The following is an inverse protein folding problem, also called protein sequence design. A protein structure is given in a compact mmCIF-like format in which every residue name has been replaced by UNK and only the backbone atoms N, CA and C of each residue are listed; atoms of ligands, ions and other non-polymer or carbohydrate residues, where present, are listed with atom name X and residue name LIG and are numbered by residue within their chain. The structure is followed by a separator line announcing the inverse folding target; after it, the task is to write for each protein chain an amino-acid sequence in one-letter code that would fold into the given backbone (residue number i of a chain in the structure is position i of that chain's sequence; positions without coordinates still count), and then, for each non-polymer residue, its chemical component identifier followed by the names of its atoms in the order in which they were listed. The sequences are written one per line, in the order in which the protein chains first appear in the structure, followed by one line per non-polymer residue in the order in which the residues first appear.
data_IF_915240709521
#
_entry.id   IF_915240709521
#
_cell.length_a   1.000
_cell.length_b   1.000
_cell.length_c   1.000
_cell.angle_alpha   90.00
_cell.angle_beta   90.00
_cell.angle_gamma   90.00
#
_symmetry.space_group_name_H-M   'P 1'
#
loop_
_entity.id
_entity.type
_entity.pdbx_description
1 polymer ?
#
# COMPACT_ATOMS: atom_id res chain seq x y z
N UNK A 1 2.66 4.69 -10.43
CA UNK A 1 4.15 3.78 -10.03
C UNK A 1 3.99 2.29 -9.21
N UNK A 2 4.73 1.63 -10.13
CA UNK A 2 5.03 0.42 -9.74
C UNK A 2 6.04 -0.39 -8.63
N UNK A 3 5.71 -0.97 -7.57
CA UNK A 3 6.99 -1.50 -6.74
C UNK A 3 7.53 -2.25 -7.34
N UNK A 4 7.46 -2.72 -8.56
CA UNK A 4 8.26 -3.42 -9.33
C UNK A 4 9.10 -3.10 -10.41
N UNK A 5 8.90 -1.69 -10.73
CA UNK A 5 9.84 -0.86 -11.23
C UNK A 5 11.16 -0.24 -10.04
N UNK A 6 10.83 -0.32 -8.81
CA UNK A 6 12.18 0.22 -7.93
C UNK A 6 13.48 -0.74 -8.42
N UNK A 7 14.31 0.09 -8.61
CA UNK A 7 16.21 -0.40 -8.49
C UNK A 7 16.39 -1.08 -7.91
N UNK A 8 16.86 -1.95 -7.68
CA UNK A 8 17.69 -3.50 -6.56
C UNK A 8 18.34 -2.20 -5.89
N UNK A 9 19.06 -1.72 -5.78
CA UNK A 9 20.30 -0.90 -5.27
C UNK A 9 18.96 -0.46 -3.96
N UNK A 10 18.06 0.13 -4.48
CA UNK A 10 17.23 1.06 -3.89
C UNK A 10 16.21 0.06 -2.73
N UNK A 11 15.74 -1.04 -3.41
CA UNK A 11 14.98 -1.89 -2.71
C UNK A 11 14.88 -2.40 -1.35
N UNK A 12 15.75 -2.15 -0.73
CA UNK A 12 16.14 -2.64 0.88
C UNK A 12 15.27 -1.03 1.90
N UNK A 13 16.21 0.15 0.86
CA UNK A 13 15.83 1.27 1.83
C UNK A 13 14.65 1.77 1.68
N UNK A 14 13.78 1.30 0.40
CA UNK A 14 12.29 1.55 0.33
C UNK A 14 11.28 0.78 1.21
N UNK A 15 11.81 -0.56 1.39
CA UNK A 15 11.59 -1.59 2.11
C UNK A 15 11.54 -0.97 3.74
N UNK A 16 12.22 -0.54 3.99
CA UNK A 16 12.42 -0.10 5.08
C UNK A 16 11.86 0.76 5.78
N UNK A 17 11.43 2.08 4.48
CA UNK A 17 10.90 3.03 4.90
C UNK A 17 8.91 2.52 5.21
N UNK A 18 9.03 2.02 3.96
CA UNK A 18 7.61 1.65 3.93
C UNK A 18 7.15 0.19 4.93
N UNK A 19 7.83 -0.31 5.96
CA UNK A 19 7.74 -1.30 6.64
C UNK A 19 6.71 -0.74 7.53
N UNK A 20 7.18 0.43 8.44
CA UNK A 20 5.90 0.71 9.54
C UNK A 20 4.68 1.12 8.79
N UNK A 21 4.35 2.36 8.10
CA UNK A 21 3.56 2.59 7.59
C UNK A 21 2.71 1.41 6.87
N UNK A 22 3.44 0.35 6.49
CA UNK A 22 2.63 -0.71 5.76
C UNK A 22 1.91 -1.11 7.40
N UNK A 23 3.08 -1.65 8.28
CA UNK A 23 2.22 -2.40 9.64
C UNK A 23 1.33 -1.82 10.17
N UNK A 24 1.24 -0.17 10.09
CA UNK A 24 0.17 0.63 10.69
C UNK A 24 -1.42 0.51 9.99
N UNK A 25 -1.51 0.47 9.01
CA UNK A 25 -2.81 0.01 8.16
C UNK A 25 -2.80 -1.21 8.01
N UNK A 26 -2.12 -2.66 8.13
CA UNK A 26 -2.62 -3.57 7.77
C UNK A 26 -2.81 -4.72 9.53
N UNK A 27 -2.62 -3.64 10.44
CA UNK A 27 -2.77 -4.00 11.91
C UNK A 27 -3.93 -3.12 12.48
N UNK A 28 -4.47 -1.93 11.68
CA UNK A 28 -5.89 -1.23 11.85
C UNK A 28 -6.98 -2.59 12.25
N UNK A 29 -8.03 -2.59 13.29
CA UNK A 29 -8.77 -3.35 13.56
C UNK A 29 -9.95 -3.12 12.75
N UNK A 30 -10.64 -1.99 12.04
CA UNK A 30 -11.34 -1.16 11.59
C UNK A 30 -11.32 -1.81 10.30
N UNK A 31 -10.70 -1.69 9.67
CA UNK A 31 -10.21 -1.83 8.32
C UNK A 31 -9.96 -3.02 8.15
N UNK A 32 -9.42 -4.04 8.55
CA UNK A 32 -9.54 -5.73 8.34
C UNK A 32 -10.99 -5.94 8.85
N UNK A 33 -11.75 -5.49 9.68
CA UNK A 33 -13.20 -5.59 9.48
C UNK A 33 -13.96 -4.91 8.69
N UNK A 34 -13.60 -3.85 7.72
CA UNK A 34 -14.52 -3.34 6.90
C UNK A 34 -13.86 -4.31 5.57
N UNK A 35 -12.75 -4.91 5.64
CA UNK A 35 -12.43 -5.73 4.45
C UNK A 35 -12.71 -7.32 5.03
N UNK A 36 -13.35 -8.08 5.75
CA UNK A 36 -13.52 -9.18 6.17
C UNK A 36 -14.93 -9.30 5.79
N UNK A 37 -15.20 -10.46 4.37
CA UNK A 37 -15.74 -11.43 3.39
C UNK A 37 -15.32 -10.67 2.23
N UNK A 38 -14.01 -10.09 1.90
CA UNK A 38 -13.92 -9.80 0.49
C UNK A 38 -13.49 -11.18 0.52
N UNK A 39 -13.76 -11.71 -0.77
CA UNK A 39 -13.62 -12.99 -1.17
C UNK A 39 -14.29 -13.41 -2.88
N UNK A 40 -13.19 -13.57 -3.57
CA UNK A 40 -14.07 -13.53 -5.26
C UNK A 40 -14.13 -12.50 -5.52
N UNK A 41 -14.99 -12.31 -6.69
CA UNK A 41 -15.63 -11.26 -7.40
C UNK A 41 -16.84 -10.27 -6.65
N UNK A 42 -16.93 -10.99 -5.33
CA UNK A 42 -17.81 -10.12 -5.22
C UNK A 42 -17.90 -8.77 -3.76
N UNK A 43 -16.56 -8.00 -5.09
CA UNK A 43 -16.33 -6.07 -4.50
C UNK A 43 -17.71 -5.48 -4.39
N UNK A 44 -18.58 -5.58 -3.42
CA UNK A 44 -19.07 -5.05 -2.47
C UNK A 44 -19.07 -3.55 -2.69
N UNK A 45 -19.22 -2.38 -3.67
CA UNK A 45 -18.92 -1.18 -3.66
C UNK A 45 -19.52 -0.40 -2.05
N UNK A 46 -20.07 -1.08 -1.53
CA UNK A 46 -20.26 -0.19 0.19
C UNK A 46 -18.99 -0.43 0.88
N UNK A 47 -18.59 -1.45 0.93
CA UNK A 47 -17.58 -2.35 1.79
C UNK A 47 -15.94 -1.71 1.09
N UNK A 48 -16.01 -1.23 -0.15
CA UNK A 48 -14.67 -0.49 -0.59
C UNK A 48 -14.64 0.70 -0.17
N UNK A 49 -16.15 1.51 -0.28
CA UNK A 49 -16.04 2.88 -0.16
C UNK A 49 -15.76 3.58 1.68
N UNK A 50 -16.21 1.96 2.25
CA UNK A 50 -15.89 2.12 4.02
C UNK A 50 -14.42 2.01 4.39
N UNK A 51 -13.50 1.00 3.53
CA UNK A 51 -12.67 0.86 3.62
C UNK A 51 -11.45 2.03 2.54
N UNK A 52 -11.90 2.44 2.08
CA UNK A 52 -11.16 4.06 1.44
C UNK A 52 -11.37 5.19 2.03
N UNK A 53 -12.85 5.16 3.16
CA UNK A 53 -12.82 6.25 4.00
C UNK A 53 -12.08 6.00 5.52
N UNK A 54 -11.73 5.13 5.53
CA UNK A 54 -11.08 4.58 6.73
C UNK A 54 -9.76 5.00 6.38
N UNK A 55 -9.13 4.47 5.56
CA UNK A 55 -7.71 4.42 5.15
C UNK A 55 -7.44 6.25 4.68
N UNK A 56 -8.46 7.10 3.99
CA UNK A 56 -8.18 8.44 3.84
C UNK A 56 -8.49 9.29 5.03
N UNK A 57 -8.94 8.68 6.08
CA UNK A 57 -8.79 9.18 7.76
C UNK A 57 -8.33 9.12 8.55
N UNK A 58 -7.74 7.64 8.47
CA UNK A 58 -6.95 7.31 10.11
C UNK A 58 -5.54 6.39 9.47
N UNK A 59 -5.32 6.84 7.88
CA UNK A 59 -4.16 6.20 7.50
C UNK A 59 -3.63 7.05 6.28
N UNK A 60 -4.10 8.30 6.25
CA UNK A 60 -3.93 9.18 4.83
C UNK A 60 -1.85 9.35 5.07
N UNK A 61 -1.84 9.45 6.29
CA UNK A 61 -0.33 10.05 6.13
C UNK A 61 0.77 8.62 6.11
N UNK A 62 0.06 7.62 6.39
CA UNK A 62 1.08 6.28 6.00
C UNK A 62 1.04 6.48 4.31
N UNK A 63 -0.27 5.88 3.97
CA UNK A 63 -0.50 6.02 2.49
C UNK A 63 0.58 6.85 1.98
N UNK A 64 0.46 8.10 2.05
CA UNK A 64 1.50 9.38 1.92
C UNK A 64 3.18 9.18 1.96
N UNK A 65 3.40 8.61 3.31
CA UNK A 65 4.76 7.67 3.45
C UNK A 65 5.15 6.69 2.05
N UNK A 66 4.25 5.50 2.35
CA UNK A 66 4.53 4.75 1.61
C UNK A 66 4.75 5.10 -0.25
N UNK A 67 3.78 5.79 -1.04
CA UNK A 67 3.58 6.70 -1.85
C UNK A 67 4.57 7.19 -2.24
N UNK A 68 5.00 8.05 -1.29
CA UNK A 68 6.60 8.90 -1.50
C UNK A 68 7.60 8.56 -1.35
N UNK A 69 7.80 7.36 -0.33
CA UNK A 69 9.12 5.98 -0.60
C UNK A 69 9.22 5.32 -1.97
N UNK A 70 8.16 5.56 -2.76
CA UNK A 70 7.88 3.93 -3.81
C UNK A 70 8.30 5.09 -4.90
N UNK A 71 8.39 6.24 -4.34
CA UNK A 71 9.08 7.24 -6.09
C UNK A 71 10.63 7.90 -5.32
N UNK A 72 10.65 7.44 -4.13
CA UNK A 72 11.91 7.82 -3.48
C UNK A 72 12.52 9.33 -3.01
N UNK A 73 11.15 9.70 -2.61
CA UNK A 73 10.93 11.18 -2.53
C UNK A 73 10.74 11.76 -0.90
N UNK A 74 10.67 12.56 -0.51
CA UNK A 74 9.95 13.28 0.88
C UNK A 74 8.30 13.25 0.74
N UNK A 75 7.46 13.02 1.77
CA UNK A 75 6.19 13.07 1.61
C UNK A 75 6.03 14.43 1.04
N UNK A 76 6.51 16.00 1.50
CA UNK A 76 6.44 17.40 1.30
C UNK A 76 6.51 17.17 -0.47
N UNK A 77 7.85 16.67 -1.08
CA UNK A 77 7.91 16.38 -2.19
C UNK A 77 7.10 15.91 -3.21
N UNK A 78 6.34 14.63 -2.93
CA UNK A 78 5.45 13.78 -3.67
C UNK A 78 4.49 14.51 -3.57
N UNK A 79 3.81 15.57 -2.60
CA UNK A 79 2.47 16.23 -2.62
C UNK A 79 2.60 17.07 -3.19
N UNK A 80 3.65 17.93 -3.52
CA UNK A 80 4.13 19.01 -4.13
C UNK A 80 2.93 19.18 -5.62
N UNK A 81 2.31 20.04 -6.06
CA UNK A 81 1.55 20.18 -7.55
C UNK A 81 1.01 19.18 -7.56
N UNK A 82 0.77 17.86 -6.52
CA UNK A 82 -0.17 17.06 -7.04
C UNK A 82 -1.72 16.81 -6.34
N UNK A 83 -2.79 16.37 -7.18
CA UNK A 83 -4.62 17.11 -6.74
C UNK A 83 -4.63 15.26 -6.00
N UNK A 84 -5.60 15.30 -5.87
CA UNK A 84 -6.17 14.01 -5.01
C UNK A 84 -6.18 13.08 -5.91
N UNK A 85 -6.44 13.56 -7.53
CA UNK A 85 -6.87 12.68 -8.36
C UNK A 85 -5.59 11.51 -8.65
N UNK A 86 -4.02 12.63 -8.78
CA UNK A 86 -3.18 11.83 -8.95
C UNK A 86 -2.58 10.77 -7.72
N UNK A 87 -2.84 11.31 -6.46
CA UNK A 87 -2.32 10.42 -5.34
C UNK A 87 -3.63 9.05 -5.60
N UNK A 88 -4.45 9.34 -6.07
CA UNK A 88 -5.48 7.95 -5.99
C UNK A 88 -5.20 7.14 -6.80
N UNK A 89 -4.69 7.90 -8.33
CA UNK A 89 -3.99 6.88 -9.03
C UNK A 89 -2.58 6.19 -8.96
N UNK A 90 -2.30 6.72 -8.22
CA UNK A 90 -0.86 6.32 -7.76
C UNK A 90 -0.91 4.95 -6.69
N UNK A 91 -1.96 5.69 -5.80
CA UNK A 91 -2.62 4.10 -5.15
C UNK A 91 -3.17 3.00 -5.06
N UNK A 92 -4.03 3.15 -6.59
CA UNK A 92 -4.49 1.94 -7.60
C UNK A 92 -3.17 1.35 -8.06
N UNK A 93 -2.09 2.31 -9.01
CA UNK A 93 -1.23 1.18 -9.27
C UNK A 93 -0.59 1.11 -8.88
N UNK A 94 -0.06 1.13 -7.38
CA UNK A 94 0.82 0.39 -6.13
C UNK A 94 -0.05 -0.88 -5.81
N UNK A 95 -1.24 -0.71 -5.76
CA UNK A 95 -1.75 -1.93 -5.28
C UNK A 95 -1.96 -2.93 -6.14
N UNK A 96 -2.55 -2.68 -7.68
CA UNK A 96 -2.50 -3.48 -8.84
C UNK A 96 -1.13 -4.05 -8.75
N UNK A 97 0.22 -3.65 -8.07
CA UNK A 97 1.37 -3.99 -8.99
C UNK A 97 1.29 -5.98 -8.19
N UNK A 98 1.10 -6.75 -9.36
CA UNK A 98 1.15 -8.17 -8.80
C UNK A 98 2.36 -8.71 -7.90
N UNK A 99 3.28 -8.19 -8.29
CA UNK A 99 4.54 -8.80 -7.40
C UNK A 99 4.38 -8.22 -6.10
N UNK A 100 4.04 -6.94 -5.68
CA UNK A 100 3.59 -6.45 -4.28
C UNK A 100 2.92 -7.61 -3.78
N UNK A 101 1.84 -7.62 -4.63
CA UNK A 101 0.18 -8.54 -4.27
C UNK A 101 0.41 -9.64 -3.61
N UNK A 102 1.43 -10.34 -4.36
CA UNK A 102 2.11 -11.70 -4.39
C UNK A 102 3.71 -12.05 -3.30
N UNK A 103 3.73 -10.66 -3.03
CA UNK A 103 5.02 -10.61 -2.09
C UNK A 103 3.87 -10.19 -0.90
N UNK A 104 2.84 -9.70 -0.49
CA UNK A 104 2.22 -9.47 0.73
C UNK A 104 1.55 -10.79 1.28
N UNK A 105 0.87 -11.65 0.05
CA UNK A 105 0.00 -12.88 0.13
C UNK A 105 0.76 -13.93 0.79
N UNK A 106 1.76 -13.90 0.33
CA UNK A 106 2.83 -14.81 0.81
C UNK A 106 3.35 -14.85 1.93
N UNK A 107 3.24 -16.12 2.77
CA UNK A 107 3.23 -16.66 4.88
C UNK A 107 4.45 -16.24 4.93
N UNK A 108 4.93 -15.67 5.91
CA UNK A 108 6.29 -15.61 6.44
C UNK A 108 7.35 -16.75 6.38
N UNK A 109 6.53 -17.46 6.82
CA UNK A 109 7.17 -19.24 6.68
C UNK A 109 7.34 -19.76 5.27
N UNK A 110 7.34 -19.17 4.49
CA UNK A 110 7.49 -19.72 2.91
C UNK A 110 8.77 -18.79 2.38
N UNK A 111 9.25 -17.48 2.95
CA UNK A 111 10.48 -17.06 2.37
C UNK A 111 11.59 -17.36 3.16
N UNK A 112 11.55 -18.33 4.45
CA UNK A 112 12.76 -18.69 4.86
C UNK A 112 12.96 -20.08 4.11
N UNK A 113 12.07 -20.70 2.87
CA UNK A 113 12.40 -22.32 2.26
C UNK A 113 13.18 -21.59 0.89
N UNK A 114 13.64 -20.66 0.61
CA UNK A 114 14.26 -20.12 -0.35
C UNK A 114 15.66 -19.41 -0.23
N UNK A 115 16.21 -19.40 1.39
CA UNK A 115 17.75 -19.06 1.45
C UNK A 115 18.52 -19.99 2.02
#
# INVERSE_FOLDING_TARGET
MKFSKIPADKAFDVLADISTPLANIASDKKLIKALQGFQGNDIQAAKVAKAVGLIAKEHKDDLYAILAATEGQSVEKYLAGRSAAHVIVDAIELLSDDKLTSFLATPATEVLALA
#
